data_IF_115763103542
#
_entry.id   IF_115763103542
#
_cell.length_a   1.000
_cell.length_b   1.000
_cell.length_c   1.000
_cell.angle_alpha   90.00
_cell.angle_beta   90.00
_cell.angle_gamma   90.00
#
_symmetry.space_group_name_H-M   'P 1'
#
loop_
_entity.id
_entity.type
_entity.pdbx_description
1 polymer ?
#
# COMPACT_ATOMS: atom_id res chain seq x y z
N UNK A 1 13.25 -19.02 30.93
CA UNK A 1 14.34 -19.04 31.07
C UNK A 1 15.01 -17.49 30.40
N UNK A 2 16.19 -17.29 30.94
CA UNK A 2 17.26 -16.09 30.38
C UNK A 2 17.35 -16.46 29.10
N UNK A 3 17.65 -18.03 29.21
CA UNK A 3 18.47 -18.57 27.76
C UNK A 3 17.35 -18.71 26.70
N UNK A 4 16.11 -19.05 27.00
CA UNK A 4 15.22 -18.94 25.96
C UNK A 4 15.02 -17.33 25.29
N UNK A 5 14.93 -16.57 26.39
CA UNK A 5 14.68 -15.13 25.99
C UNK A 5 15.70 -14.70 24.89
N UNK A 6 17.09 -15.16 25.31
CA UNK A 6 18.63 -14.68 24.42
C UNK A 6 18.12 -15.40 23.00
N UNK A 7 17.36 -16.51 22.78
CA UNK A 7 17.89 -17.14 21.38
C UNK A 7 16.26 -16.54 21.17
N UNK A 8 15.04 -16.17 21.52
CA UNK A 8 14.18 -15.63 21.01
C UNK A 8 14.72 -14.60 20.22
N UNK A 9 15.07 -13.41 21.06
CA UNK A 9 15.59 -12.00 20.49
C UNK A 9 16.52 -12.23 19.39
N UNK A 10 17.21 -13.12 18.61
CA UNK A 10 18.04 -13.71 18.28
C UNK A 10 17.69 -14.02 17.09
N UNK A 11 16.67 -15.36 16.97
CA UNK A 11 15.70 -15.70 15.93
C UNK A 11 14.99 -14.58 15.95
N UNK A 12 14.48 -13.80 16.28
CA UNK A 12 13.54 -12.35 15.81
C UNK A 12 14.51 -11.36 15.01
N UNK A 13 15.29 -11.31 15.35
CA UNK A 13 16.49 -10.69 14.30
C UNK A 13 16.76 -11.18 13.42
N UNK A 14 17.05 -12.04 13.44
CA UNK A 14 17.59 -13.02 11.99
C UNK A 14 15.86 -13.05 11.20
N UNK A 15 14.84 -13.19 11.38
CA UNK A 15 13.95 -13.54 10.62
C UNK A 15 13.65 -12.13 10.36
N UNK A 16 13.76 -10.87 10.94
CA UNK A 16 13.61 -9.55 10.82
C UNK A 16 14.27 -9.22 9.42
N UNK A 17 15.93 -9.89 9.67
CA UNK A 17 16.81 -9.23 8.38
C UNK A 17 16.67 -10.15 7.36
N UNK A 18 16.21 -11.28 7.28
CA UNK A 18 16.09 -12.04 6.00
C UNK A 18 14.56 -11.44 5.54
N UNK A 19 13.46 -11.20 6.11
CA UNK A 19 11.82 -10.62 5.95
C UNK A 19 12.11 -9.20 5.15
N UNK A 20 13.36 -8.37 5.80
CA UNK A 20 13.20 -7.23 4.97
C UNK A 20 13.76 -7.65 3.38
N UNK A 21 14.49 -8.21 2.93
CA UNK A 21 15.00 -8.28 1.77
C UNK A 21 13.65 -9.32 0.75
N UNK A 22 13.40 -10.40 1.60
CA UNK A 22 12.35 -11.14 0.97
C UNK A 22 11.16 -10.12 0.45
N UNK A 23 10.28 -9.01 1.25
CA UNK A 23 9.27 -8.29 0.88
C UNK A 23 10.09 -7.22 -0.51
N UNK A 24 11.29 -6.73 -0.06
CA UNK A 24 11.55 -6.20 -1.39
C UNK A 24 11.69 -7.15 -2.70
N UNK A 25 12.54 -8.27 -2.65
CA UNK A 25 12.42 -9.19 -3.74
C UNK A 25 11.10 -9.53 -4.30
N UNK A 26 9.80 -9.73 -3.65
CA UNK A 26 9.04 -10.91 -3.66
C UNK A 26 7.92 -9.37 -4.74
N UNK A 27 7.99 -8.43 -4.54
CA UNK A 27 7.21 -7.09 -5.15
C UNK A 27 8.21 -6.63 -6.47
N UNK A 28 9.53 -6.79 -6.49
CA UNK A 28 10.53 -6.49 -7.55
C UNK A 28 9.74 -7.94 -8.49
N UNK A 29 9.69 -9.07 -7.88
CA UNK A 29 9.64 -10.27 -9.06
C UNK A 29 8.37 -9.83 -9.80
N UNK A 30 7.19 -9.71 -8.82
CA UNK A 30 5.81 -8.94 -9.95
C UNK A 30 5.95 -7.99 -10.39
N UNK A 31 6.59 -7.43 -10.37
CA UNK A 31 7.11 -5.75 -11.06
C UNK A 31 7.53 -6.48 -12.20
N UNK A 32 8.75 -6.95 -11.94
CA UNK A 32 9.43 -7.88 -13.30
C UNK A 32 8.65 -9.17 -14.51
N UNK A 33 7.56 -9.22 -13.72
CA UNK A 33 6.64 -9.76 -14.88
C UNK A 33 6.06 -9.16 -16.14
N UNK A 34 6.02 -7.86 -15.64
CA UNK A 34 6.13 -6.29 -16.61
C UNK A 34 7.03 -6.02 -17.35
N UNK A 35 8.05 -5.69 -16.14
CA UNK A 35 9.01 -4.63 -16.71
C UNK A 35 9.97 -5.52 -17.57
N UNK A 36 10.31 -6.45 -17.44
CA UNK A 36 10.29 -7.43 -18.71
C UNK A 36 9.62 -7.73 -19.82
N UNK A 37 8.48 -7.82 -20.32
CA UNK A 37 8.11 -7.46 -21.33
C UNK A 37 8.24 -5.99 -22.56
N UNK A 38 8.19 -6.34 -23.77
CA UNK A 38 8.59 -5.36 -24.71
C UNK A 38 7.48 -4.67 -25.07
N UNK A 39 6.02 -4.75 -23.64
CA UNK A 39 5.09 -3.94 -24.50
C UNK A 39 5.10 -2.78 -23.83
N UNK A 40 5.00 -1.51 -24.52
CA UNK A 40 4.84 -0.23 -24.35
C UNK A 40 4.82 0.29 -23.21
N UNK A 41 5.06 0.94 -22.28
CA UNK A 41 4.76 1.28 -20.96
C UNK A 41 4.68 0.19 -19.56
N UNK A 42 5.16 -1.00 -20.16
CA UNK A 42 5.74 -1.49 -19.61
C UNK A 42 7.15 -1.58 -19.36
N UNK A 43 7.92 -1.82 -20.15
CA UNK A 43 9.08 -2.04 -20.78
C UNK A 43 9.91 -0.94 -20.00
N UNK A 44 10.47 -0.62 -18.34
CA UNK A 44 10.60 0.14 -17.30
C UNK A 44 11.59 0.04 -16.60
N UNK A 45 12.99 0.42 -16.25
CA UNK A 45 13.91 0.14 -15.33
C UNK A 45 13.45 0.44 -13.59
N UNK A 46 12.32 1.50 -13.38
CA UNK A 46 12.10 1.94 -12.45
C UNK A 46 10.95 1.02 -11.89
N UNK A 47 10.39 0.27 -12.21
CA UNK A 47 9.11 -0.82 -12.00
C UNK A 47 9.67 -1.34 -10.55
N UNK A 48 10.51 -1.91 -10.62
CA UNK A 48 11.25 -2.28 -9.12
C UNK A 48 10.58 -2.23 -8.26
N UNK A 49 11.82 -0.33 -7.85
CA UNK A 49 11.42 0.01 -6.48
C UNK A 49 9.71 0.86 -6.61
N UNK A 50 9.32 1.38 -7.63
CA UNK A 50 8.08 1.41 -7.87
C UNK A 50 7.10 0.70 -7.29
N UNK A 51 7.02 -0.78 -7.40
CA UNK A 51 5.82 -1.80 -6.93
C UNK A 51 6.48 -1.83 -5.49
N UNK A 52 7.46 -1.80 -5.37
CA UNK A 52 7.73 -2.15 -4.08
C UNK A 52 7.59 -0.82 -3.03
N UNK A 53 7.67 0.44 -3.05
CA UNK A 53 7.19 1.77 -2.87
C UNK A 53 5.74 1.48 -2.81
N UNK A 54 4.57 1.24 -3.67
CA UNK A 54 3.62 1.02 -4.20
C UNK A 54 3.14 0.39 -2.91
N UNK A 55 3.72 -1.22 -2.71
CA UNK A 55 3.28 -2.59 -1.49
C UNK A 55 3.11 -2.00 -0.61
N UNK A 56 4.29 -0.82 -0.11
CA UNK A 56 4.26 0.02 1.74
C UNK A 56 3.35 0.69 1.67
N UNK A 57 3.01 1.31 0.95
CA UNK A 57 1.98 2.69 0.40
C UNK A 57 0.63 2.09 0.85
N UNK A 58 -0.13 1.12 -0.30
CA UNK A 58 -1.31 0.49 0.00
C UNK A 58 -1.17 -0.47 1.35
N UNK A 59 -0.49 -1.28 1.42
CA UNK A 59 0.15 -2.00 2.86
C UNK A 59 -0.55 -1.22 4.19
N UNK A 60 0.03 0.02 4.09
CA UNK A 60 -0.04 0.94 5.43
C UNK A 60 -1.50 1.15 5.06
N UNK A 61 -1.75 1.61 4.19
CA UNK A 61 -2.91 2.32 4.10
C UNK A 61 -4.21 1.37 4.11
N UNK A 62 -4.20 0.00 4.31
CA UNK A 62 -4.76 -0.91 4.55
C UNK A 62 -4.74 -1.33 5.65
N UNK A 63 -3.58 -0.91 6.54
CA UNK A 63 -3.27 -1.23 7.98
C UNK A 63 -4.19 0.01 8.49
N UNK A 64 -4.29 1.22 8.50
CA UNK A 64 -4.80 2.02 9.09
C UNK A 64 -6.41 1.76 8.97
N UNK A 65 -7.11 1.37 7.59
CA UNK A 65 -8.58 1.14 7.38
C UNK A 65 -8.81 -0.23 8.60
N UNK A 66 -7.74 -1.15 8.84
CA UNK A 66 -8.24 -2.02 9.67
C UNK A 66 -8.22 -1.37 11.21
N UNK A 67 -7.28 -1.11 11.53
CA UNK A 67 -6.50 -0.57 12.93
C UNK A 67 -7.81 0.41 13.44
N UNK A 68 -8.62 1.67 13.08
CA UNK A 68 -9.56 2.11 12.97
C UNK A 68 -10.68 1.43 13.62
N UNK A 69 -11.79 0.91 13.24
CA UNK A 69 -12.17 -0.17 13.70
C UNK A 69 -11.87 -0.97 14.81
N UNK A 70 -11.23 -1.64 14.52
CA UNK A 70 -10.30 -2.51 15.92
C UNK A 70 -10.14 -2.04 16.80
N UNK A 71 -9.46 -0.94 17.12
CA UNK A 71 -9.00 0.43 18.04
C UNK A 71 -10.91 0.42 18.91
N UNK A 72 -11.84 1.07 18.24
CA UNK A 72 -12.69 1.11 18.56
C UNK A 72 -14.02 -0.13 19.44
N UNK A 73 -13.91 -1.23 18.23
CA UNK A 73 -14.75 -2.24 18.77
C UNK A 73 -14.05 -3.02 20.04
N UNK A 74 -12.84 -3.33 19.78
CA UNK A 74 -11.93 -3.76 21.07
C UNK A 74 -11.42 -3.03 22.27
N UNK A 75 -12.00 -1.40 22.42
CA UNK A 75 -11.80 -0.51 23.59
C UNK A 75 -10.20 -0.36 23.49
N UNK A 76 -9.07 -0.40 22.44
CA UNK A 76 -7.58 -0.24 22.48
C UNK A 76 -7.30 1.07 22.49
N UNK A 77 -7.88 2.21 22.61
CA UNK A 77 -7.59 3.24 22.80
C UNK A 77 -6.13 3.79 23.46
N UNK A 78 -6.45 3.12 24.40
CA UNK A 78 -5.02 3.79 25.01
C UNK A 78 -3.92 2.60 24.84
N UNK A 79 -3.92 1.93 24.22
CA UNK A 79 -2.90 1.02 23.31
C UNK A 79 -2.12 2.01 22.11
N UNK A 80 -3.42 1.42 21.61
CA UNK A 80 -3.16 2.58 19.96
C UNK A 80 -3.66 4.05 20.00
N UNK A 81 -2.38 4.15 20.43
CA UNK A 81 -2.38 5.88 20.80
C UNK A 81 -2.68 6.46 19.43
N UNK A 82 -3.01 8.05 19.02
CA UNK A 82 -2.61 9.06 18.29
C UNK A 82 -0.99 9.11 17.27
N UNK A 83 -0.21 8.74 18.29
CA UNK A 83 1.28 8.51 18.10
C UNK A 83 1.38 7.93 16.78
N UNK A 84 0.75 6.20 17.02
CA UNK A 84 0.73 5.29 16.07
C UNK A 84 0.48 5.69 14.92
N UNK A 85 -0.92 6.25 14.39
CA UNK A 85 -1.53 6.75 13.41
C UNK A 85 -0.40 7.85 12.60
N UNK A 86 -0.36 9.01 13.38
CA UNK A 86 0.60 10.19 13.27
C UNK A 86 2.21 9.24 12.20
N UNK A 87 2.34 8.79 12.43
CA UNK A 87 3.80 7.82 12.35
C UNK A 87 3.08 6.75 10.93
N UNK A 88 2.28 5.89 11.26
CA UNK A 88 1.99 5.70 9.79
C UNK A 88 1.53 6.41 8.68
N UNK A 89 1.20 7.37 9.37
CA UNK A 89 0.35 8.48 8.26
C UNK A 89 1.68 9.26 7.80
N UNK A 90 2.80 9.78 8.10
CA UNK A 90 4.02 9.87 8.00
C UNK A 90 4.98 8.76 7.13
N UNK A 91 4.65 7.55 7.23
CA UNK A 91 5.26 6.10 6.45
C UNK A 91 4.72 6.34 4.71
N UNK A 92 3.51 6.46 4.94
CA UNK A 92 2.16 6.93 4.04
C UNK A 92 2.62 7.71 3.10
N UNK A 93 2.94 8.81 3.95
CA UNK A 93 3.04 10.00 3.13
C UNK A 93 4.46 10.08 2.48
N UNK A 94 5.49 9.12 2.78
CA UNK A 94 6.77 9.19 1.96
C UNK A 94 6.78 8.46 1.04
N UNK A 95 6.21 7.17 1.43
CA UNK A 95 5.65 6.05 0.34
C UNK A 95 5.08 6.49 -0.91
N UNK A 96 4.27 7.50 -0.39
CA UNK A 96 2.89 8.03 -1.77
C UNK A 96 4.13 9.29 -2.81
N UNK A 97 4.72 9.78 -1.95
CA UNK A 97 5.79 10.87 -2.52
C UNK A 97 6.99 10.14 -3.51
N UNK A 98 7.25 8.87 -3.16
CA UNK A 98 7.52 8.12 -4.03
C UNK A 98 6.86 7.46 -5.02
N UNK A 99 6.21 6.94 -5.18
CA UNK A 99 5.24 6.25 -5.90
C UNK A 99 4.61 7.25 -7.09
N UNK A 100 4.73 9.39 -6.68
CA UNK A 100 3.68 10.47 -7.38
C UNK A 100 4.99 10.26 -7.92
N UNK A 101 6.35 10.82 -7.46
CA UNK A 101 7.57 10.70 -8.21
C UNK A 101 8.15 9.61 -9.35
N UNK A 102 7.29 8.64 -8.84
CA UNK A 102 7.66 7.56 -9.81
C UNK A 102 6.64 7.69 -11.33
N UNK A 103 5.50 8.08 -11.33
CA UNK A 103 4.49 8.51 -11.79
C UNK A 103 5.16 9.41 -13.00
N UNK A 104 5.86 10.75 -12.52
CA UNK A 104 6.23 12.07 -13.13
C UNK A 104 7.46 11.65 -13.59
N UNK A 105 8.45 10.56 -13.29
CA UNK A 105 9.44 10.20 -14.28
C UNK A 105 8.91 9.33 -14.99
N UNK A 106 7.85 8.24 -15.31
CA UNK A 106 7.42 7.47 -16.16
C UNK A 106 7.14 8.92 -17.59
N UNK A 107 6.29 9.47 -17.03
CA UNK A 107 5.48 10.39 -17.92
C UNK A 107 6.73 11.05 -18.46
N UNK A 108 7.40 11.75 -17.84
CA UNK A 108 8.52 12.59 -18.27
C UNK A 108 9.62 11.64 -19.33
N UNK A 109 9.89 10.32 -19.15
CA UNK A 109 11.19 9.41 -19.63
C UNK A 109 9.94 9.37 -21.48
N UNK A 110 8.60 8.60 -21.08
CA UNK A 110 7.81 8.73 -22.29
C UNK A 110 8.28 9.73 -23.38
N UNK A 111 7.97 11.23 -22.64
CA UNK A 111 7.94 12.59 -23.22
C UNK A 111 9.62 12.57 -24.04
N UNK A 112 10.36 12.34 -23.23
CA UNK A 112 12.02 13.00 -23.45
C UNK A 112 12.77 11.66 -24.47
N UNK A 113 11.96 10.10 -24.18
CA UNK A 113 12.90 8.83 -24.96
C UNK A 113 12.54 8.96 -26.40
N UNK A 114 12.05 9.89 -27.17
CA UNK A 114 12.10 9.90 -28.68
C UNK A 114 11.64 8.68 -29.08
N UNK A 115 10.89 7.64 -28.26
CA UNK A 115 10.16 6.62 -28.79
C UNK A 115 8.63 6.87 -28.65
N UNK A 116 8.09 6.58 -30.52
CA UNK A 116 6.81 7.03 -30.72
C UNK A 116 5.73 6.03 -30.23
N UNK A 117 6.11 4.63 -30.02
CA UNK A 117 4.62 4.04 -29.32
C UNK A 117 5.05 4.23 -27.63
N UNK A 118 6.07 4.39 -27.21
CA UNK A 118 6.25 4.89 -25.60
C UNK A 118 5.09 6.46 -25.46
N UNK A 119 5.54 7.42 -26.33
CA UNK A 119 4.65 8.56 -26.17
C UNK A 119 3.18 8.16 -26.62
N UNK A 120 2.77 7.66 -27.41
CA UNK A 120 1.57 7.26 -27.44
C UNK A 120 0.49 6.44 -26.66
N UNK A 121 1.29 5.78 -26.00
CA UNK A 121 0.81 4.92 -25.03
C UNK A 121 0.38 5.70 -23.48
N UNK A 122 1.29 6.87 -23.23
CA UNK A 122 1.33 7.39 -22.33
C UNK A 122 0.13 8.49 -22.45
N UNK A 123 0.27 8.85 -23.31
CA UNK A 123 -1.27 9.74 -23.97
C UNK A 123 -2.50 9.46 -24.33
N UNK A 124 -2.27 7.98 -24.54
CA UNK A 124 -3.50 6.74 -24.34
C UNK A 124 -3.70 7.03 -23.25
N UNK A 125 -2.99 6.32 -21.91
CA UNK A 125 -3.41 6.99 -20.67
C UNK A 125 -4.04 7.69 -20.15
N UNK A 126 -3.32 9.35 -20.89
CA UNK A 126 -3.54 10.85 -20.20
C UNK A 126 -5.40 10.72 -20.50
N UNK A 127 -5.71 10.28 -21.99
CA UNK A 127 -6.81 10.96 -22.97
C UNK A 127 -7.55 9.82 -23.62
N UNK A 128 -7.07 8.87 -23.32
CA UNK A 128 -7.97 7.44 -24.05
C UNK A 128 -9.61 7.19 -23.19
N UNK A 129 -9.99 5.99 -23.90
CA UNK A 129 -11.19 5.46 -23.48
C UNK A 129 -11.18 5.35 -21.81
N UNK A 130 -9.68 5.12 -20.80
CA UNK A 130 -10.06 4.94 -19.78
C UNK A 130 -9.28 5.82 -19.30
N UNK A 131 -9.33 7.51 -19.28
CA UNK A 131 -8.82 8.46 -18.98
C UNK A 131 -9.34 8.47 -17.34
N UNK A 132 -10.38 8.65 -17.27
CA UNK A 132 -11.11 8.75 -15.95
C UNK A 132 -10.28 7.52 -14.71
N UNK A 133 -9.57 6.64 -15.28
CA UNK A 133 -9.17 5.50 -14.50
C UNK A 133 -7.62 6.05 -14.27
N UNK A 134 -7.03 6.57 -14.52
CA UNK A 134 -5.94 7.31 -15.02
C UNK A 134 -5.89 8.11 -14.11
N UNK A 135 -6.76 9.13 -14.37
CA UNK A 135 -6.58 10.96 -12.92
C UNK A 135 -7.34 10.25 -12.17
N UNK A 136 -8.10 9.37 -11.59
CA UNK A 136 -9.01 8.96 -10.88
C UNK A 136 -6.91 8.05 -9.59
N UNK A 137 -6.50 7.36 -10.42
CA UNK A 137 -5.07 6.97 -9.55
C UNK A 137 -4.39 8.28 -9.35
N UNK A 138 -3.75 8.88 -10.24
CA UNK A 138 -3.36 10.48 -9.76
C UNK A 138 -3.71 11.19 -8.96
N UNK A 139 -4.57 11.45 -8.94
CA UNK A 139 -5.70 12.09 -7.74
C UNK A 139 -5.47 11.47 -6.01
N UNK A 140 -5.77 9.88 -6.20
CA UNK A 140 -5.80 9.38 -5.09
C UNK A 140 -4.13 8.96 -4.81
N UNK A 141 -3.70 8.96 -5.42
CA UNK A 141 -1.94 8.19 -5.04
C UNK A 141 -0.90 9.29 -4.92
N UNK A 142 -1.43 10.31 -6.03
CA UNK A 142 -0.28 11.64 -5.82
C UNK A 142 -0.72 12.65 -5.24
N UNK A 143 -1.97 12.85 -5.13
CA UNK A 143 -2.35 14.60 -4.65
C UNK A 143 -3.11 14.34 -3.58
N UNK A 144 -3.85 13.30 -3.29
CA UNK A 144 -4.73 13.60 -2.19
C UNK A 144 -3.84 13.16 -0.59
N UNK A 145 -2.72 11.98 -1.25
CA UNK A 145 -1.28 12.08 0.19
C UNK A 145 -0.63 13.25 0.86
N UNK A 146 -0.62 13.86 -0.20
CA UNK A 146 0.23 15.59 -0.18
C UNK A 146 -0.71 16.10 1.43
N UNK A 147 -2.13 16.13 1.36
CA UNK A 147 -2.82 16.65 2.83
C UNK A 147 -2.29 15.89 4.02
N UNK A 148 -1.88 15.28 4.05
CA UNK A 148 -0.72 14.41 5.80
C UNK A 148 0.38 15.28 5.65
N UNK A 149 1.01 16.25 4.61
CA UNK A 149 2.22 17.52 5.11
C UNK A 149 1.53 17.62 6.37
N UNK A 150 -0.24 18.32 6.00
CA UNK A 150 -0.90 19.33 7.46
C UNK A 150 -0.95 18.27 8.83
N UNK A 151 -0.13 18.59 10.03
CA UNK A 151 -0.16 17.99 11.18
C UNK A 151 -1.52 17.87 11.60
N UNK A 152 -2.83 18.90 11.37
CA UNK A 152 -4.23 18.36 11.62
C UNK A 152 -4.84 17.64 11.00
N UNK A 153 -4.38 17.15 9.88
CA UNK A 153 -5.17 16.14 9.07
C UNK A 153 -4.54 14.79 9.53
N UNK A 154 -3.53 14.78 9.75
CA UNK A 154 -2.42 13.44 9.92
C UNK A 154 -2.78 12.67 11.67
N UNK A 155 -3.18 13.59 12.39
CA UNK A 155 -3.38 13.40 13.87
C UNK A 155 -5.11 13.06 14.15
N UNK A 156 -6.20 13.53 12.47
CA UNK A 156 -7.17 13.34 12.58
C UNK A 156 -7.41 11.97 12.54
N UNK A 157 -8.43 11.26 13.08
CA UNK A 157 -8.12 9.82 12.69
C UNK A 157 -9.63 9.48 11.87
N UNK A 158 -10.51 10.38 11.85
CA UNK A 158 -11.15 10.56 10.60
C UNK A 158 -10.38 10.33 9.42
N UNK A 159 -10.25 11.58 9.04
CA UNK A 159 -9.58 11.89 8.01
C UNK A 159 -8.36 11.02 7.81
N UNK A 160 -7.83 10.36 8.55
CA UNK A 160 -7.13 9.18 8.03
C UNK A 160 -7.61 7.97 7.47
N UNK A 161 -8.55 7.69 8.08
CA UNK A 161 -9.58 6.36 7.58
C UNK A 161 -9.98 7.28 6.12
N UNK A 162 -10.67 7.91 5.88
CA UNK A 162 -11.28 8.55 4.73
C UNK A 162 -9.85 8.52 3.65
N UNK A 163 -8.77 8.34 3.78
CA UNK A 163 -7.53 8.90 3.18
C UNK A 163 -7.01 7.66 2.78
N UNK A 164 -7.03 6.68 3.86
CA UNK A 164 -6.72 5.71 3.19
C UNK A 164 -7.81 4.52 2.64
N UNK A 165 -8.65 4.88 2.52
CA UNK A 165 -9.66 4.15 1.48
C UNK A 165 -9.26 4.78 0.21
N UNK A 166 -9.14 6.53 0.03
CA UNK A 166 -9.24 6.41 -1.33
C UNK A 166 -7.45 6.04 -1.86
N UNK A 167 -6.50 5.87 -1.22
CA UNK A 167 -5.31 4.94 -1.31
C UNK A 167 -5.61 3.89 -1.70
N UNK A 168 -5.77 2.82 -1.14
CA UNK A 168 -6.42 1.97 -1.76
C UNK A 168 -7.03 1.54 -2.87
N UNK A 169 -8.15 2.53 -3.30
CA UNK A 169 -8.66 3.03 -4.16
C UNK A 169 -8.09 3.23 -5.19
N UNK A 170 -6.82 3.73 -5.19
CA UNK A 170 -5.97 4.61 -6.31
C UNK A 170 -5.02 3.70 -6.34
N UNK A 171 -4.70 2.51 -5.68
CA UNK A 171 -3.36 1.87 -5.69
C UNK A 171 -4.26 0.75 -6.69
N UNK A 172 -5.39 0.19 -6.54
CA UNK A 172 -6.06 -0.66 -7.28
C UNK A 172 -6.33 -0.12 -8.81
N UNK A 173 -6.69 1.66 -9.35
CA UNK A 173 -6.49 2.16 -10.37
C UNK A 173 -5.31 1.78 -10.81
N UNK A 174 -4.24 2.09 -10.12
CA UNK A 174 -2.91 1.83 -10.67
C UNK A 174 -2.45 0.16 -11.56
N UNK A 175 -2.87 -0.78 -10.58
CA UNK A 175 -2.36 -1.76 -11.54
C UNK A 175 -3.36 -2.00 -12.52
N UNK A 176 -4.62 -1.34 -12.39
CA UNK A 176 -5.72 -1.45 -13.32
C UNK A 176 -4.94 -0.62 -14.96
N UNK A 177 -4.58 0.77 -14.73
CA UNK A 177 -3.57 1.77 -15.42
C UNK A 177 -2.89 0.92 -15.85
N UNK A 178 -1.63 0.27 -15.50
CA UNK A 178 -0.72 -0.53 -15.66
C UNK A 178 -0.89 -1.41 -16.67
N UNK A 179 -2.03 -2.51 -16.63
CA UNK A 179 -2.27 -3.96 -17.31
C UNK A 179 -3.51 -3.73 -18.40
N UNK A 180 -4.68 -2.87 -18.01
CA UNK A 180 -5.67 -3.19 -18.82
C UNK A 180 -5.14 -1.71 -20.02
N UNK A 181 -4.43 -0.24 -19.44
CA UNK A 181 -4.70 0.51 -20.88
C UNK A 181 -3.67 0.13 -21.81
N UNK A 182 -2.36 -0.12 -21.19
CA UNK A 182 -1.47 -0.67 -21.68
C UNK A 182 -1.62 -1.98 -23.16
N UNK A 183 -2.50 -2.74 -22.55
CA UNK A 183 -2.89 -3.87 -23.34
C UNK A 183 -4.21 -3.47 -24.23
N UNK A 184 -5.57 -2.89 -23.59
CA UNK A 184 -6.09 -2.22 -24.56
C UNK A 184 -6.29 -1.25 -25.92
N UNK A 185 -5.01 -0.12 -25.32
CA UNK A 185 -4.86 0.35 -26.23
C UNK A 185 -3.13 -0.07 -26.92
N UNK A 186 -2.98 -0.64 -28.14
CA UNK A 186 -2.02 -0.46 -28.42
C UNK A 186 -2.05 0.92 -29.98
N UNK A 187 -1.88 1.81 -29.73
CA UNK A 187 -2.47 2.78 -30.30
C UNK A 187 -1.14 2.80 -31.87
N UNK A 188 -0.05 1.91 -31.95
CA UNK A 188 0.92 1.31 -32.96
C UNK A 188 0.14 0.42 -33.98
N UNK A 189 -0.87 -0.45 -33.30
CA UNK A 189 -1.34 -1.61 -34.15
C UNK A 189 -2.66 -2.07 -34.01
N UNK A 190 -3.37 -0.73 -35.22
CA UNK A 190 -5.04 -0.59 -35.15
C UNK A 190 -5.57 -1.73 -35.29
N UNK A 191 -5.13 -3.19 -35.37
CA UNK A 191 -5.63 -4.32 -35.16
C UNK A 191 -5.48 -4.95 -34.15
N UNK A 192 -4.73 -4.63 -33.00
CA UNK A 192 -4.92 -4.96 -31.90
C UNK A 192 -5.78 -4.46 -30.87
N UNK A 193 -6.41 -3.31 -31.49
CA UNK A 193 -7.10 -2.20 -30.15
C UNK A 193 -8.53 -2.91 -29.54
N UNK A 194 -8.30 -3.38 -28.03
CA UNK A 194 -9.42 -4.57 -27.93
C UNK A 194 -9.84 -3.27 -26.34
N UNK A 195 -11.23 -3.86 -26.29
CA UNK A 195 -11.84 -2.94 -24.66
C UNK A 195 -11.83 -4.25 -23.92
N UNK A 196 -11.23 -3.70 -22.63
CA UNK A 196 -11.84 -4.57 -21.13
C UNK A 196 -12.76 -4.14 -20.77
N UNK A 197 -13.88 -5.03 -20.71
CA UNK A 197 -15.40 -5.10 -19.97
C UNK A 197 -15.35 -5.72 -19.06
N UNK A 198 -15.19 -6.08 -17.65
CA UNK A 198 -15.15 -6.80 -16.72
C UNK A 198 -16.75 -7.31 -16.83
N UNK A 199 -16.74 -8.26 -16.26
CA UNK A 199 -18.25 -9.06 -16.37
C UNK A 199 -18.38 -9.53 -14.80
N UNK A 200 -19.43 -9.54 -14.73
CA UNK A 200 -19.73 -10.29 -13.21
C UNK A 200 -19.50 -10.88 -12.36
N UNK A 201 -18.20 -12.22 -13.22
CA UNK A 201 -17.67 -13.01 -12.60
C UNK A 201 -16.40 -12.55 -12.30
N UNK A 202 -15.89 -11.55 -12.79
CA UNK A 202 -14.25 -10.68 -12.36
C UNK A 202 -15.09 -9.81 -10.79
N UNK A 203 -15.83 -9.30 -11.17
CA UNK A 203 -16.69 -8.69 -9.77
C UNK A 203 -17.00 -9.70 -8.60
N UNK A 204 -17.41 -10.67 -8.88
CA UNK A 204 -17.82 -11.66 -7.82
C UNK A 204 -16.67 -12.11 -7.56
N UNK A 205 -15.49 -12.59 -8.24
CA UNK A 205 -13.77 -13.02 -7.55
C UNK A 205 -13.36 -11.90 -6.46
N UNK A 206 -13.43 -10.57 -7.41
CA UNK A 206 -12.91 -9.37 -6.34
C UNK A 206 -13.45 -9.35 -5.09
N UNK A 207 -14.89 -9.13 -4.75
CA UNK A 207 -16.06 -9.09 -3.60
C UNK A 207 -15.39 -10.32 -2.77
N UNK A 208 -15.42 -11.67 -3.59
CA UNK A 208 -15.44 -13.11 -3.03
C UNK A 208 -13.86 -12.76 -2.27
N UNK A 209 -12.99 -12.30 -2.53
CA UNK A 209 -11.37 -12.04 -2.71
C UNK A 209 -11.61 -11.51 -0.82
N UNK A 210 -12.70 -10.04 -1.00
CA UNK A 210 -12.52 -9.40 0.19
C UNK A 210 -13.32 -10.31 1.03
N UNK A 211 -14.22 -10.83 0.90
CA UNK A 211 -15.16 -11.57 1.82
C UNK A 211 -14.33 -13.06 2.66
N UNK A 212 -13.22 -13.21 2.04
CA UNK A 212 -12.13 -14.55 2.00
C UNK A 212 -11.17 -13.96 3.27
N UNK A 213 -10.72 -12.59 2.41
CA UNK A 213 -9.84 -11.37 3.54
C UNK A 213 -10.61 -11.48 5.00
N UNK A 214 -11.55 -11.02 5.26
CA UNK A 214 -12.31 -10.49 6.04
C UNK A 214 -12.95 -11.71 7.36
N UNK A 215 -13.31 -12.94 6.66
CA UNK A 215 -13.38 -14.02 7.08
C UNK A 215 -12.13 -14.20 7.93
N UNK A 216 -11.07 -14.91 7.31
CA UNK A 216 -9.50 -14.85 7.87
C UNK A 216 -9.46 -14.09 9.09
N UNK A 217 -9.37 -12.55 8.42
CA UNK A 217 -9.07 -11.47 9.81
C UNK A 217 -9.75 -11.77 11.24
N UNK A 218 -10.89 -11.76 10.86
CA UNK A 218 -11.68 -12.05 11.92
C UNK A 218 -12.31 -13.01 13.20
N UNK A 219 -11.69 -13.85 12.15
CA UNK A 219 -11.34 -15.24 12.95
C UNK A 219 -9.81 -15.36 13.30
N UNK A 220 -8.79 -14.53 13.57
CA UNK A 220 -7.43 -14.07 13.97
C UNK A 220 -8.10 -13.59 14.93
N UNK A 221 -8.58 -12.26 14.69
CA UNK A 221 -8.81 -11.48 15.78
C UNK A 221 -9.74 -12.08 17.20
N UNK A 222 -10.81 -12.73 16.66
CA UNK A 222 -11.19 -13.43 17.47
C UNK A 222 -10.54 -14.34 18.24
N UNK A 223 -9.82 -15.18 17.64
CA UNK A 223 -9.02 -16.40 18.31
C UNK A 223 -7.58 -16.32 19.33
N UNK A 224 -7.22 -15.46 18.56
CA UNK A 224 -5.64 -14.64 18.72
C UNK A 224 -5.54 -13.19 19.57
N UNK A 225 -4.59 -12.51 20.30
CA UNK A 225 -4.26 -11.30 20.53
C UNK A 225 -4.16 -10.44 19.66
N UNK A 226 -4.86 -9.40 19.13
CA UNK A 226 -4.69 -8.57 18.37
C UNK A 226 -3.54 -7.58 18.57
N UNK A 227 -2.90 -7.78 19.73
CA UNK A 227 -1.41 -7.03 20.15
C UNK A 227 -0.99 -7.72 20.63
N UNK A 228 0.76 -7.23 20.41
CA UNK A 228 1.78 -8.65 20.75
C UNK A 228 1.64 -8.12 22.24
N UNK A 229 1.47 -8.45 23.35
CA UNK A 229 1.52 -8.70 24.80
C UNK A 229 2.79 -8.29 25.38
N UNK A 230 3.45 -9.20 24.92
CA UNK A 230 4.95 -9.35 25.54
C UNK A 230 5.91 -8.23 24.90
N UNK A 231 5.59 -7.79 23.54
CA UNK A 231 6.26 -6.28 23.29
C UNK A 231 5.85 -5.07 23.58
N UNK A 232 4.64 -5.55 24.01
CA UNK A 232 4.09 -3.87 24.90
C UNK A 232 4.79 -3.95 25.97
N UNK A 233 4.68 -5.00 27.08
CA UNK A 233 5.40 -5.38 28.27
C UNK A 233 6.54 -4.46 28.53
N UNK A 234 7.77 -4.90 27.54
CA UNK A 234 8.75 -4.60 27.53
C UNK A 234 9.04 -2.61 27.40
N UNK A 235 8.33 -2.38 26.50
CA UNK A 235 8.17 -0.34 26.33
C UNK A 235 7.15 -0.17 27.53
N UNK A 236 6.74 -0.68 28.32
CA UNK A 236 6.22 -0.44 29.80
C UNK A 236 7.27 0.02 30.53
N UNK A 237 6.69 0.82 31.66
CA UNK A 237 7.71 1.10 32.84
C UNK A 237 7.33 -0.07 33.74
N UNK A 238 8.37 -0.59 34.28
CA UNK A 238 8.23 -1.89 35.33
C UNK A 238 7.36 -1.43 36.75
N UNK A 239 6.44 -1.89 36.71
CA UNK A 239 5.33 -1.82 37.73
C UNK A 239 5.74 -1.67 39.28
N UNK A 240 5.97 -0.35 39.51
CA UNK A 240 6.62 0.02 40.61
C UNK A 240 5.21 -0.14 41.81
N UNK A 241 5.57 -1.17 42.76
CA UNK A 241 5.18 -1.42 43.92
C UNK A 241 4.73 -0.11 44.45
N UNK A 242 3.74 0.83 44.46
CA UNK A 242 3.48 1.87 44.70
C UNK A 242 3.94 2.28 46.32
N UNK A 243 4.10 2.81 46.73
CA UNK A 243 4.90 3.02 48.29
C UNK A 243 3.13 2.90 48.87
N UNK A 244 3.33 1.54 50.00
CA UNK A 244 2.15 1.73 50.81
C UNK A 244 1.98 3.05 51.27
N UNK A 245 0.84 3.61 51.66
CA UNK A 245 0.19 4.55 52.32
C UNK A 245 0.70 4.04 53.57
N UNK A 246 2.17 5.08 53.88
CA UNK A 246 2.17 4.97 55.34
C UNK A 246 1.00 6.21 55.84
N UNK A 247 0.23 5.45 57.12
CA UNK A 247 -0.97 5.94 57.39
C UNK A 247 -1.96 7.08 57.30
#
# INVERSE_FOLDING_TARGET
TNEQWRHYTRGYLYLAALATPLVLSVHSVVSWDFAMAIVPGWHATIFAPYFVAGAIYSGVAMVITLLVPIRKLFHLEDLITVHHFENLAKLCLLTGMIVGYAYCVEYFTAWFGGHAAERAAFWYRAFGPFWWASWTMIICNAFLPLLLWRKNIRTNILALFVISIFVNVGMWFERFVIIVESLAGEPFEPFANATYNPTWADWGIMAGSFGWFFMWFLLFVKNFPAVSISEVKEVLPAPQRGKARVS
#
